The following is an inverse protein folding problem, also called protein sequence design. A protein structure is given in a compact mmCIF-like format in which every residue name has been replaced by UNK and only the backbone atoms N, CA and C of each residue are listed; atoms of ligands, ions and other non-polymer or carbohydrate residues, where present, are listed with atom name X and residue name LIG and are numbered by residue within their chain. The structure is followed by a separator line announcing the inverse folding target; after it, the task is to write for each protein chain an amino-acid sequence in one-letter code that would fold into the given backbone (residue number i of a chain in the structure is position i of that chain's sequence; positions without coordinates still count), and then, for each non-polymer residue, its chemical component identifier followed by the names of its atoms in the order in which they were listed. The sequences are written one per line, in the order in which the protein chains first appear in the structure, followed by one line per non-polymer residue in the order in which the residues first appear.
data_IF_717552067131
#
_entry.id   IF_717552067131
#
_cell.length_a   1.000
_cell.length_b   1.000
_cell.length_c   1.000
_cell.angle_alpha   90.00
_cell.angle_beta   90.00
_cell.angle_gamma   90.00
#
_symmetry.space_group_name_H-M   'P 1'
#
loop_
_entity.id
_entity.type
_entity.pdbx_description
1 polymer ?
#
# COMPACT_ATOMS: atom_id res chain seq x y z
N UNK A 1 -5.84 62.14 2.93
CA UNK A 1 -5.01 62.46 2.02
C UNK A 1 -3.55 62.51 3.55
N UNK A 2 -2.57 61.43 3.66
CA UNK A 2 -1.40 61.46 4.15
C UNK A 2 -0.53 60.86 3.44
N UNK A 3 0.19 61.73 2.93
CA UNK A 3 1.56 60.80 2.12
C UNK A 3 2.47 60.28 3.49
N UNK A 4 2.95 59.10 3.28
CA UNK A 4 4.20 59.07 3.69
C UNK A 4 5.48 58.43 2.99
N UNK A 5 6.29 59.27 2.76
CA UNK A 5 7.57 59.39 1.63
C UNK A 5 8.15 57.50 2.21
N UNK A 6 8.12 56.68 1.55
CA UNK A 6 9.50 56.01 1.61
C UNK A 6 10.41 56.17 0.94
N UNK A 7 11.57 56.01 2.62
CA UNK A 7 13.30 56.28 2.09
C UNK A 7 13.83 54.58 1.99
N UNK A 8 14.73 55.09 0.88
CA UNK A 8 15.42 53.94 0.11
C UNK A 8 17.22 53.87 1.21
N UNK A 9 17.15 53.15 1.27
CA UNK A 9 18.39 52.88 1.90
C UNK A 9 19.45 51.95 1.31
N UNK A 10 20.27 51.82 0.21
CA UNK A 10 21.36 51.49 -0.85
C UNK A 10 22.69 51.03 0.04
N UNK A 11 23.02 50.02 0.06
CA UNK A 11 24.64 49.89 0.14
C UNK A 11 25.85 49.60 1.22
N UNK A 12 26.24 48.25 1.31
CA UNK A 12 27.21 47.80 1.10
C UNK A 12 27.74 46.79 2.07
N UNK A 13 27.81 45.54 1.82
CA UNK A 13 29.22 45.02 1.01
C UNK A 13 30.37 44.23 2.19
N UNK A 14 30.80 43.18 1.96
CA UNK A 14 31.60 42.32 2.37
C UNK A 14 31.99 42.05 3.59
N UNK A 15 31.94 40.27 3.23
CA UNK A 15 31.74 39.06 4.15
C UNK A 15 32.54 37.76 3.02
N UNK A 16 34.00 37.44 2.94
CA UNK A 16 34.17 36.26 2.63
C UNK A 16 33.77 34.99 2.50
N UNK A 17 33.79 34.46 1.97
CA UNK A 17 34.04 32.69 2.04
C UNK A 17 34.98 32.04 1.91
N UNK A 18 35.99 31.12 2.69
CA UNK A 18 36.91 30.29 2.49
C UNK A 18 36.31 29.29 1.41
N UNK A 19 37.38 28.39 0.90
CA UNK A 19 37.02 27.37 0.01
C UNK A 19 38.13 26.07 0.20
N UNK A 20 38.39 25.04 -0.09
CA UNK A 20 39.05 24.16 -0.27
C UNK A 20 39.64 23.07 0.92
N UNK A 21 39.50 21.74 0.69
CA UNK A 21 40.09 20.89 -0.14
C UNK A 21 39.42 19.48 0.20
N UNK A 22 39.40 18.61 -0.47
CA UNK A 22 40.15 17.27 -0.34
C UNK A 22 40.56 16.72 -1.35
N UNK A 23 41.24 15.43 -1.38
CA UNK A 23 40.46 14.08 -0.48
C UNK A 23 41.81 12.88 -0.42
N UNK A 24 41.54 12.14 0.73
CA UNK A 24 42.09 10.69 0.54
C UNK A 24 41.42 9.38 1.62
N UNK A 25 41.56 8.09 0.46
CA UNK A 25 40.73 7.21 1.23
C UNK A 25 41.38 6.25 1.92
N UNK A 26 40.57 5.14 2.66
CA UNK A 26 40.90 4.26 3.92
C UNK A 26 40.08 3.09 3.55
N UNK A 27 41.10 2.26 3.55
CA UNK A 27 41.00 0.46 2.76
C UNK A 27 40.42 -0.40 3.95
N UNK A 28 39.38 -1.34 3.52
CA UNK A 28 39.00 -2.32 3.81
C UNK A 28 39.53 -3.39 5.02
N UNK A 29 38.76 -4.06 5.81
CA UNK A 29 38.29 -5.31 5.75
C UNK A 29 37.38 -6.01 6.98
N UNK A 30 36.45 -6.89 6.28
CA UNK A 30 36.01 -7.98 6.75
C UNK A 30 35.74 -8.32 7.90
N UNK A 31 34.80 -8.92 8.53
CA UNK A 31 34.16 -9.83 9.49
C UNK A 31 32.79 -9.39 10.30
N UNK A 32 31.60 -9.81 10.24
CA UNK A 32 31.07 -11.18 9.97
C UNK A 32 29.86 -11.48 10.49
N UNK A 33 28.57 -11.31 9.91
CA UNK A 33 27.18 -11.58 11.08
C UNK A 33 26.80 -12.86 10.05
N UNK A 34 25.85 -13.75 10.75
CA UNK A 34 25.59 -15.12 10.47
C UNK A 34 24.09 -14.84 9.76
N UNK A 35 24.13 -16.11 8.71
CA UNK A 35 22.27 -16.98 8.01
C UNK A 35 22.39 -17.78 8.52
N UNK A 36 21.20 -17.58 8.85
CA UNK A 36 20.09 -18.07 9.45
C UNK A 36 19.43 -19.43 8.46
N UNK A 37 19.70 -20.19 8.21
CA UNK A 37 18.80 -21.13 7.10
C UNK A 37 17.74 -21.78 7.65
N UNK A 38 16.47 -20.99 7.64
CA UNK A 38 15.41 -22.02 7.94
C UNK A 38 14.60 -23.12 6.56
N UNK A 39 14.66 -24.15 6.90
CA UNK A 39 14.49 -25.56 6.54
C UNK A 39 12.95 -25.22 6.49
N UNK A 40 12.21 -25.15 5.54
CA UNK A 40 10.53 -25.81 5.72
C UNK A 40 10.19 -26.83 4.36
N UNK A 41 10.19 -27.88 4.92
CA UNK A 41 9.76 -28.72 4.18
C UNK A 41 8.37 -28.93 3.41
N UNK A 42 8.02 -28.65 2.25
CA UNK A 42 6.72 -28.70 1.60
C UNK A 42 5.93 -29.75 1.54
N UNK A 43 5.26 -29.42 2.25
CA UNK A 43 3.90 -30.14 1.33
C UNK A 43 2.54 -30.11 1.07
N UNK A 44 2.34 -29.86 -0.68
CA UNK A 44 0.96 -29.97 -1.52
C UNK A 44 -0.01 -29.18 -0.87
N UNK A 45 -0.20 -28.17 -1.98
CA UNK A 45 -1.60 -28.44 -2.75
C UNK A 45 -1.61 -27.03 -3.56
N UNK A 46 -2.11 -27.42 -4.37
CA UNK A 46 -2.17 -26.70 -6.01
C UNK A 46 -3.06 -25.05 -5.85
N UNK A 47 -2.41 -24.02 -5.79
CA UNK A 47 -3.25 -23.12 -5.72
C UNK A 47 -2.44 -21.48 -5.56
N UNK A 48 -2.47 -20.98 -6.65
CA UNK A 48 -1.83 -19.42 -6.60
C UNK A 48 -0.65 -18.82 -6.44
N UNK A 49 0.15 -19.37 -6.89
CA UNK A 49 1.52 -18.51 -6.69
C UNK A 49 1.65 -16.97 -6.85
N UNK A 50 1.36 -16.48 -5.66
CA UNK A 50 1.58 -15.02 -5.82
C UNK A 50 3.20 -15.22 -6.27
N UNK A 51 3.67 -14.76 -7.62
CA UNK A 51 5.21 -14.60 -8.21
C UNK A 51 5.89 -13.39 -7.46
N UNK A 52 6.72 -14.00 -6.74
CA UNK A 52 7.46 -12.85 -5.82
C UNK A 52 8.03 -11.62 -6.45
N UNK A 53 7.26 -10.63 -6.63
CA UNK A 53 7.98 -9.47 -7.34
C UNK A 53 10.06 -9.96 -7.26
N UNK A 54 10.01 -10.13 -8.13
CA UNK A 54 11.93 -10.66 -8.54
C UNK A 54 12.04 -9.35 -8.93
N UNK A 55 12.68 -8.65 -8.14
CA UNK A 55 13.64 -7.68 -7.86
C UNK A 55 14.72 -7.42 -8.61
N UNK A 56 14.78 -6.89 -9.82
CA UNK A 56 16.26 -7.21 -10.67
C UNK A 56 17.35 -6.42 -9.77
N UNK A 57 18.16 -7.38 -10.39
CA UNK A 57 19.69 -7.12 -9.45
C UNK A 57 20.22 -6.17 -9.62
N UNK A 58 20.58 -4.70 -9.05
CA UNK A 58 20.95 -3.47 -9.16
C UNK A 58 21.74 -3.47 -10.78
N UNK A 59 21.28 -2.76 -11.18
CA UNK A 59 22.16 -2.47 -12.60
C UNK A 59 22.80 -1.59 -12.27
N UNK A 60 24.14 -1.94 -12.08
CA UNK A 60 25.30 -1.13 -12.13
C UNK A 60 25.16 0.07 -13.37
N UNK A 61 25.23 1.57 -12.81
CA UNK A 61 25.74 2.39 -13.44
C UNK A 61 27.17 2.27 -14.19
N UNK A 62 27.43 2.93 -15.66
CA UNK A 62 28.60 2.45 -16.05
C UNK A 62 30.03 2.98 -15.28
N UNK A 63 29.38 4.07 -14.08
CA UNK A 63 30.76 4.44 -12.94
C UNK A 63 30.69 3.55 -12.20
N UNK A 64 29.94 2.34 -12.14
CA UNK A 64 29.98 1.95 -10.39
C UNK A 64 29.35 2.56 -9.38
N UNK A 65 28.72 3.64 -9.38
CA UNK A 65 27.49 3.70 -8.77
C UNK A 65 26.39 3.72 -8.56
N UNK A 66 25.52 2.92 -7.44
CA UNK A 66 24.89 2.36 -7.15
C UNK A 66 23.68 4.07 -7.90
N UNK A 67 22.89 3.43 -8.69
CA UNK A 67 21.41 4.28 -8.48
C UNK A 67 20.96 5.10 -7.27
N UNK A 68 20.84 6.37 -6.93
CA UNK A 68 20.55 6.63 -5.67
C UNK A 68 18.75 6.00 -5.55
N UNK A 69 18.35 5.79 -6.67
CA UNK A 69 16.67 5.35 -6.91
C UNK A 69 16.79 3.99 -6.67
N UNK A 70 16.33 3.08 -5.95
CA UNK A 70 15.90 2.03 -5.63
C UNK A 70 15.42 1.60 -7.00
N UNK A 71 15.73 0.00 -6.98
CA UNK A 71 14.71 -0.65 -8.03
C UNK A 71 13.11 -0.61 -8.25
N UNK A 72 12.22 -0.52 -7.22
CA UNK A 72 11.49 -0.22 -6.74
C UNK A 72 10.71 0.91 -7.50
N UNK A 73 11.67 1.86 -7.12
CA UNK A 73 10.78 3.28 -7.83
C UNK A 73 10.84 3.60 -9.49
N UNK A 74 12.21 2.48 -10.20
CA UNK A 74 11.65 2.31 -11.64
C UNK A 74 10.65 1.45 -11.99
N UNK A 75 10.56 0.11 -11.28
CA UNK A 75 9.35 -0.55 -11.60
C UNK A 75 8.11 0.25 -11.63
N UNK A 76 7.85 1.09 -10.27
CA UNK A 76 6.42 1.59 -10.39
C UNK A 76 6.21 2.93 -11.38
N UNK A 77 7.14 3.81 -11.59
CA UNK A 77 7.35 4.60 -12.60
C UNK A 77 7.04 3.88 -14.01
N UNK A 78 7.29 2.56 -14.46
CA UNK A 78 6.55 1.97 -15.35
C UNK A 78 5.45 1.56 -15.28
N UNK A 79 4.67 1.78 -14.12
CA UNK A 79 3.41 1.26 -14.01
C UNK A 79 2.11 2.67 -14.07
N UNK A 80 2.94 3.94 -14.36
CA UNK A 80 2.26 4.82 -14.77
C UNK A 80 1.21 5.44 -15.68
N UNK A 81 0.26 5.67 -15.63
CA UNK A 81 -0.91 5.96 -16.82
C UNK A 81 -1.46 4.36 -16.67
N UNK A 82 -1.30 3.34 -16.29
CA UNK A 82 -1.72 2.15 -16.39
C UNK A 82 -2.94 2.06 -14.77
N UNK A 83 -4.25 1.18 -15.61
CA UNK A 83 -4.96 1.20 -14.35
C UNK A 83 -4.57 0.05 -13.15
N UNK A 84 -4.39 0.12 -11.83
CA UNK A 84 -4.40 -0.34 -10.61
C UNK A 84 -5.50 -0.53 -10.07
N UNK A 85 -5.23 -1.97 -9.57
CA UNK A 85 -6.07 -2.14 -7.97
C UNK A 85 -5.47 -2.33 -6.99
N UNK A 86 -6.22 -1.52 -5.94
CA UNK A 86 -5.44 -0.68 -4.36
C UNK A 86 -6.55 -1.04 -3.75
N UNK A 87 -5.91 -2.24 -2.80
CA UNK A 87 -6.25 -2.97 -1.83
C UNK A 87 -5.82 -1.98 -0.41
N UNK A 88 -6.67 -1.67 0.37
CA UNK A 88 -6.17 -0.57 2.02
C UNK A 88 -6.65 -1.60 2.75
N UNK A 89 -6.29 -0.76 3.93
CA UNK A 89 -6.03 -1.26 5.16
C UNK A 89 -7.79 -1.75 5.68
N UNK A 90 -8.75 -1.41 5.27
CA UNK A 90 -9.73 -1.06 5.77
C UNK A 90 -10.99 -1.79 4.92
N UNK A 91 -10.03 -2.49 3.53
CA UNK A 91 -11.09 -3.57 3.23
C UNK A 91 -11.42 -3.08 1.75
N UNK A 92 -11.00 -1.77 1.37
CA UNK A 92 -11.74 -1.57 0.41
C UNK A 92 -10.75 -1.80 -1.03
N UNK A 93 -11.16 -1.56 -2.21
CA UNK A 93 -10.78 -2.30 -3.19
C UNK A 93 -11.10 -0.81 -3.82
N UNK A 94 -10.00 -0.18 -4.33
CA UNK A 94 -10.20 0.65 -5.53
C UNK A 94 -9.21 0.44 -6.86
N UNK A 95 -9.64 0.81 -7.71
CA UNK A 95 -9.55 0.26 -9.27
C UNK A 95 -9.52 1.97 -9.67
N UNK A 96 -8.80 1.97 -10.51
CA UNK A 96 -8.59 3.62 -10.93
C UNK A 96 -6.87 3.91 -11.59
N UNK A 97 -6.85 5.26 -12.19
CA UNK A 97 -5.36 5.01 -13.23
C UNK A 97 -4.90 5.95 -12.75
N UNK A 98 -3.48 4.87 -12.73
CA UNK A 98 -2.29 5.95 -11.13
C UNK A 98 -1.81 7.02 -12.16
N UNK A 99 -1.88 8.25 -11.71
CA UNK A 99 -1.17 9.31 -12.20
C UNK A 99 0.58 10.01 -11.96
N UNK A 100 0.50 9.94 -9.89
CA UNK A 100 1.66 9.81 -9.81
C UNK A 100 1.96 9.56 -8.56
N UNK A 101 2.92 9.20 -8.16
CA UNK A 101 3.64 8.83 -6.49
C UNK A 101 4.45 9.35 -5.84
N UNK A 102 5.10 9.48 -4.80
CA UNK A 102 6.07 9.83 -4.07
C UNK A 102 6.71 8.69 -3.44
N UNK A 103 7.63 9.58 -2.70
CA UNK A 103 8.69 8.01 -2.01
C UNK A 103 8.50 7.44 -0.81
N UNK A 104 7.21 7.70 -0.51
CA UNK A 104 6.23 7.54 1.01
C UNK A 104 5.67 6.42 0.45
N UNK A 105 5.12 6.18 -1.15
CA UNK A 105 4.09 5.47 -1.36
C UNK A 105 2.40 5.95 -1.57
N UNK A 106 2.96 7.32 -1.29
CA UNK A 106 1.36 7.90 -1.52
C UNK A 106 1.57 7.72 -2.95
N UNK A 107 -0.28 7.86 -3.33
CA UNK A 107 -0.46 7.84 -4.69
C UNK A 107 -1.74 8.23 -5.76
N UNK A 108 -1.76 8.88 -6.15
CA UNK A 108 -2.77 9.72 -6.63
C UNK A 108 -3.65 8.82 -7.99
N UNK A 109 -5.16 8.82 -7.52
CA UNK A 109 -5.70 7.88 -8.66
C UNK A 109 -6.86 8.79 -9.44
N UNK A 110 -7.02 8.35 -10.67
CA UNK A 110 -8.07 8.61 -11.20
C UNK A 110 -8.69 8.20 -11.85
N UNK A 111 -9.80 8.36 -12.34
CA UNK A 111 -11.31 7.57 -12.83
C UNK A 111 -11.55 6.64 -11.63
N UNK A 112 -11.29 6.84 -10.44
CA UNK A 112 -11.03 5.79 -9.38
C UNK A 112 -12.82 5.14 -9.29
N UNK A 113 -12.77 4.06 -9.35
CA UNK A 113 -14.05 3.03 -8.68
C UNK A 113 -14.06 2.78 -7.38
N UNK A 114 -14.97 2.51 -6.15
CA UNK A 114 -14.44 1.70 -4.89
C UNK A 114 -15.78 0.04 -6.02
N UNK A 115 -14.41 -1.37 -5.74
CA UNK A 115 -15.56 -2.37 -6.18
C UNK A 115 -15.54 -2.76 -4.81
N UNK A 116 -17.00 -3.33 -4.49
CA UNK A 116 -17.90 -3.86 -3.50
C UNK A 116 -17.76 -5.24 -3.83
N UNK A 117 -17.26 -6.14 -3.40
CA UNK A 117 -17.24 -7.91 -3.43
C UNK A 117 -18.05 -8.41 -2.71
N UNK A 118 -19.13 -8.90 -2.95
CA UNK A 118 -19.89 -9.76 -1.70
C UNK A 118 -19.79 -10.94 -2.45
N UNK A 119 -19.51 -12.27 -1.46
CA UNK A 119 -19.49 -13.66 -2.33
C UNK A 119 -19.20 -13.73 -3.69
N UNK A 120 -19.39 -14.08 -4.39
CA UNK A 120 -19.32 -14.42 -5.91
C UNK A 120 -20.19 -12.95 -6.79
N UNK A 121 -20.30 -11.88 -6.46
CA UNK A 121 -20.71 -10.86 -6.99
C UNK A 121 -19.96 -9.54 -6.64
N UNK A 122 -19.98 -8.38 -7.37
CA UNK A 122 -19.78 -7.02 -7.39
C UNK A 122 -20.76 -5.92 -7.61
N UNK A 123 -20.23 -4.79 -7.39
CA UNK A 123 -20.64 -3.95 -7.87
C UNK A 123 -19.39 -2.84 -7.43
N UNK A 124 -19.28 -1.57 -8.81
CA UNK A 124 -18.66 -0.52 -8.62
C UNK A 124 -19.35 0.88 -8.60
N UNK A 125 -18.65 1.99 -7.63
CA UNK A 125 -19.24 3.31 -7.58
C UNK A 125 -18.04 3.91 -7.78
N UNK A 126 -18.41 4.79 -8.55
CA UNK A 126 -17.51 5.77 -9.14
C UNK A 126 -17.42 7.08 -7.67
N UNK A 127 -16.09 7.11 -7.91
CA UNK A 127 -15.51 7.93 -6.73
C UNK A 127 -14.93 9.50 -7.25
N UNK A 128 -13.98 8.75 -8.53
CA UNK A 128 -13.33 10.03 -9.50
C UNK A 128 -11.79 10.28 -8.88
N UNK A 129 -11.40 11.65 -8.82
CA UNK A 129 -9.88 11.90 -8.69
C UNK A 129 -9.47 11.47 -6.94
N UNK A 130 -8.81 10.91 -6.21
CA UNK A 130 -8.57 10.13 -5.10
C UNK A 130 -7.05 10.17 -4.74
N UNK A 131 -6.41 10.64 -3.90
CA UNK A 131 -5.29 10.81 -3.15
C UNK A 131 -5.18 9.79 -1.70
N UNK A 132 -4.45 8.78 -2.16
CA UNK A 132 -4.29 7.95 -1.58
C UNK A 132 -2.57 7.81 -0.82
N UNK A 133 -3.22 7.96 0.60
CA UNK A 133 -2.11 7.50 2.06
C UNK A 133 -0.86 6.47 1.50
N UNK A 134 0.22 6.40 1.26
CA UNK A 134 0.91 4.96 1.03
C UNK A 134 0.66 3.93 2.51
N UNK A 135 0.62 4.78 3.56
CA UNK A 135 0.62 3.84 4.88
C UNK A 135 -0.49 3.07 4.95
N UNK A 136 -1.48 3.55 4.17
CA UNK A 136 -3.23 2.66 4.10
C UNK A 136 -2.96 1.95 3.34
N UNK A 137 -2.12 1.51 2.21
CA UNK A 137 -2.47 0.60 1.25
C UNK A 137 -2.11 -0.91 2.11
N UNK A 138 -2.64 -1.98 1.63
CA UNK A 138 -1.58 -3.06 2.10
C UNK A 138 -1.23 -3.87 0.28
N UNK A 139 -1.79 -3.79 -0.75
CA UNK A 139 -1.19 -3.94 -1.77
C UNK A 139 -1.89 -3.51 -2.98
N UNK A 140 -1.39 -3.07 -4.23
CA UNK A 140 -1.45 -2.82 -5.63
C UNK A 140 -1.32 -3.79 -6.34
N UNK A 141 -2.19 -3.73 -7.48
CA UNK A 141 -1.03 -4.21 -8.79
C UNK A 141 -1.92 -3.93 -10.32
N UNK A 142 -1.34 -4.06 -11.65
CA UNK A 142 -1.80 -3.52 -12.68
C UNK A 142 -3.02 -4.42 -12.74
N UNK A 143 -4.44 -3.85 -13.30
CA UNK A 143 -5.41 -4.42 -13.91
C UNK A 143 -5.82 -4.58 -15.30
N UNK A 144 -5.71 -6.12 -15.68
CA UNK A 144 -6.27 -6.28 -17.10
C UNK A 144 -7.36 -6.61 -17.30
N UNK A 145 -7.99 -5.65 -17.97
CA UNK A 145 -9.57 -5.61 -18.59
C UNK A 145 -9.71 -6.75 -19.62
N UNK A 146 -8.71 -7.46 -19.68
CA UNK A 146 -8.84 -8.35 -21.09
C UNK A 146 -9.13 -9.73 -20.25
N UNK A 147 -9.05 -9.78 -19.30
CA UNK A 147 -9.38 -10.62 -18.80
C UNK A 147 -10.10 -11.13 -18.17
N UNK A 148 -11.79 -11.99 -18.23
CA UNK A 148 -12.88 -11.82 -17.52
C UNK A 148 -12.65 -12.25 -15.91
N UNK A 149 -13.57 -11.59 -14.92
CA UNK A 149 -13.36 -11.72 -13.65
C UNK A 149 -14.46 -12.98 -13.39
N UNK A 150 -14.11 -13.96 -12.49
CA UNK A 150 -15.03 -15.05 -11.91
C UNK A 150 -16.26 -14.28 -11.64
N UNK A 151 -16.33 -13.12 -11.06
CA UNK A 151 -17.30 -12.11 -9.87
C UNK A 151 -18.52 -11.39 -11.04
N UNK A 152 -19.99 -11.88 -10.39
CA UNK A 152 -20.76 -12.17 -11.14
C UNK A 152 -21.49 -10.06 -10.79
N UNK A 153 -21.07 -9.17 -12.55
CA UNK A 153 -21.75 -7.82 -12.02
C UNK A 153 -22.96 -8.34 -11.51
N UNK A 154 -23.39 -7.02 -10.17
CA UNK A 154 -24.62 -6.63 -9.78
C UNK A 154 -25.13 -5.14 -9.57
N UNK A 155 -26.65 -4.82 -9.67
CA UNK A 155 -26.92 -3.36 -8.73
C UNK A 155 -26.03 -3.38 -7.49
N UNK A 156 -25.45 -1.77 -7.50
CA UNK A 156 -25.06 -1.88 -5.89
C UNK A 156 -26.05 -2.08 -4.74
N UNK A 157 -27.41 -1.70 -4.77
CA UNK A 157 -28.39 -2.12 -3.77
C UNK A 157 -28.03 -3.89 -3.78
N UNK A 158 -28.25 -4.40 -4.36
CA UNK A 158 -28.50 -5.78 -4.11
C UNK A 158 -26.86 -6.64 -3.57
N UNK A 159 -25.69 -6.01 -3.47
CA UNK A 159 -24.43 -6.05 -3.23
C UNK A 159 -24.67 -5.60 -1.76
N UNK A 160 -25.06 -4.71 -1.91
CA UNK A 160 -24.84 -3.89 -0.40
C UNK A 160 -25.82 -5.00 0.35
N UNK A 161 -27.05 -4.88 -0.20
CA UNK A 161 -27.74 -5.69 1.02
C UNK A 161 -27.66 -7.21 1.26
N UNK A 162 -26.87 -7.80 0.94
CA UNK A 162 -25.85 -9.26 0.98
C UNK A 162 -24.96 -9.18 1.89
N UNK A 163 -24.25 -7.87 1.52
CA UNK A 163 -23.70 -7.50 2.90
C UNK A 163 -23.53 -7.13 4.23
N UNK A 164 -24.51 -6.61 3.69
CA UNK A 164 -25.39 -6.12 4.99
C UNK A 164 -26.11 -7.45 6.10
N UNK A 165 -26.59 -8.77 5.42
CA UNK A 165 -27.38 -10.11 5.65
C UNK A 165 -26.40 -10.61 6.17
N UNK A 166 -24.87 -10.76 5.72
CA UNK A 166 -23.69 -11.31 6.21
C UNK A 166 -22.60 -10.21 7.26
N UNK A 167 -23.10 -9.71 7.72
CA UNK A 167 -22.51 -8.58 8.35
C UNK A 167 -23.60 -9.17 10.07
N UNK A 168 -24.66 -8.79 9.60
CA UNK A 168 -25.60 -9.15 11.07
C UNK A 168 -25.67 -10.86 11.27
N UNK A 169 -25.30 -11.81 10.32
CA UNK A 169 -25.35 -13.02 10.48
C UNK A 169 -23.90 -13.73 10.84
N UNK A 170 -22.98 -13.05 10.79
CA UNK A 170 -21.67 -12.97 11.70
C UNK A 170 -21.97 -12.49 12.90
N UNK A 171 -22.41 -11.30 13.27
CA UNK A 171 -22.78 -10.70 14.34
C UNK A 171 -23.55 -11.52 15.58
N UNK A 172 -24.71 -11.78 14.82
CA UNK A 172 -25.27 -12.52 16.07
C UNK A 172 -24.63 -13.91 16.55
N UNK A 173 -24.02 -14.71 15.32
CA UNK A 173 -23.38 -16.10 15.67
C UNK A 173 -22.39 -15.66 16.90
N UNK A 174 -21.72 -14.77 16.82
CA UNK A 174 -20.57 -13.80 17.76
C UNK A 174 -20.90 -13.69 19.03
N UNK A 175 -22.22 -13.22 18.81
CA UNK A 175 -23.26 -12.73 20.10
C UNK A 175 -23.99 -14.33 20.30
N UNK A 176 -24.22 -15.14 19.80
CA UNK A 176 -24.58 -16.32 19.86
C UNK A 176 -23.10 -17.51 20.78
N UNK A 177 -22.01 -17.44 20.11
CA UNK A 177 -21.14 -17.70 20.62
C UNK A 177 -20.64 -17.23 21.96
N UNK A 178 -20.29 -15.81 22.02
CA UNK A 178 -20.24 -15.56 23.54
C UNK A 178 -21.38 -15.78 24.46
N UNK A 179 -22.84 -16.04 24.77
CA UNK A 179 -23.51 -16.46 25.26
C UNK A 179 -23.39 -18.12 25.66
N UNK A 180 -23.58 -18.47 24.66
CA UNK A 180 -23.19 -19.57 24.74
C UNK A 180 -21.87 -20.16 25.63
N UNK A 181 -20.74 -19.53 25.58
CA UNK A 181 -19.29 -19.50 26.49
C UNK A 181 -19.79 -19.31 27.99
N UNK A 182 -20.62 -17.66 27.90
CA UNK A 182 -20.74 -17.88 29.38
C UNK A 182 -21.83 -18.84 30.09
N UNK A 183 -22.38 -19.69 29.62
CA UNK A 183 -23.53 -20.16 29.76
C UNK A 183 -22.76 -21.41 30.30
N UNK A 184 -21.96 -22.13 29.81
CA UNK A 184 -20.94 -23.18 30.32
C UNK A 184 -20.34 -22.54 31.30
N UNK A 185 -19.58 -21.30 31.51
CA UNK A 185 -19.26 -20.53 32.89
C UNK A 185 -19.93 -20.68 33.99
N UNK A 186 -20.96 -20.63 33.33
CA UNK A 186 -22.06 -20.27 35.13
C UNK A 186 -22.37 -22.13 35.59
N UNK A 187 -22.84 -22.76 34.30
CA UNK A 187 -22.50 -24.38 34.47
C UNK A 187 -21.78 -25.31 35.12
N UNK A 188 -20.51 -24.86 35.02
CA UNK A 188 -19.48 -25.42 35.53
C UNK A 188 -18.72 -24.81 36.93
N UNK A 189 -19.42 -23.64 37.61
CA UNK A 189 -19.49 -23.27 38.74
C UNK A 189 -20.60 -23.87 40.04
N UNK A 190 -21.11 -24.36 39.35
CA UNK A 190 -22.68 -24.70 40.00
C UNK A 190 -21.66 -26.62 40.38
N UNK A 191 -21.28 -26.95 39.75
CA UNK A 191 -20.91 -28.31 39.91
C UNK A 191 -19.63 -28.79 40.76
N UNK A 192 -19.08 -27.88 41.61
CA UNK A 192 -18.05 -27.97 42.39
C UNK A 192 -18.32 -27.59 43.89
N UNK A 193 -19.63 -28.09 44.14
CA UNK A 193 -19.97 -27.68 45.39
C UNK A 193 -21.03 -29.21 45.78
#
# INVERSE_FOLDING_TARGET
MHTKEMRHLHLRSDGQLPSSAGPAPLSSSHAGEPSFAASARASDSSDARAVPFDFPKDEEAPNGQPSGIPNWITSLEEELDKKLLVVLRDGRKLIGFFRTFDQFGNMVLEETIQRVIVDNAYADLYVGCMIIRGDNMILFGAVDDTKPTPLEAKPLCEVLAARQEREEREREKRLQDRNWSAERQLGADYDEW
#
